data_IF_039637652091
#
_entry.id   IF_039637652091
#
_cell.length_a   1.000
_cell.length_b   1.000
_cell.length_c   1.000
_cell.angle_alpha   90.00
_cell.angle_beta   90.00
_cell.angle_gamma   90.00
#
_symmetry.space_group_name_H-M   'P 1'
#
loop_
_entity.id
_entity.type
_entity.pdbx_description
1 polymer ?
#
# COMPACT_ATOMS: atom_id res chain seq x y z
N UNK A 1 2.21 1.77 -12.51
CA UNK A 1 1.51 0.69 -12.63
C UNK A 1 0.02 0.63 -12.86
N UNK A 2 -0.51 -0.03 -13.49
CA UNK A 2 -1.56 0.24 -14.00
C UNK A 2 -3.03 0.25 -12.68
N UNK A 3 -2.40 -0.80 -12.08
CA UNK A 3 -3.46 -0.91 -10.92
C UNK A 3 -3.46 -0.12 -9.83
N UNK A 4 -2.45 1.30 -10.00
CA UNK A 4 -2.79 2.34 -9.70
C UNK A 4 -3.93 3.13 -10.12
N UNK A 5 -3.97 2.98 -11.55
CA UNK A 5 -5.54 4.00 -11.94
C UNK A 5 -6.41 3.95 -11.19
N UNK A 6 -6.93 2.89 -10.45
CA UNK A 6 -8.24 2.77 -9.40
C UNK A 6 -8.08 4.00 -8.62
N UNK A 7 -7.05 4.18 -8.26
CA UNK A 7 -6.91 5.52 -7.42
C UNK A 7 -7.66 6.82 -8.23
N UNK A 8 -6.99 6.87 -8.97
CA UNK A 8 -7.58 8.31 -10.22
C UNK A 8 -8.64 8.19 -10.57
N UNK A 9 -9.76 6.97 -10.55
CA UNK A 9 -11.07 6.87 -10.99
C UNK A 9 -11.61 7.37 -9.82
N UNK A 10 -11.34 7.33 -8.58
CA UNK A 10 -11.90 7.51 -7.46
C UNK A 10 -11.49 8.44 -6.49
N UNK A 11 -10.78 9.60 -7.54
CA UNK A 11 -10.05 10.63 -6.67
C UNK A 11 -11.49 11.45 -5.57
N UNK A 12 -11.77 11.16 -5.14
CA UNK A 12 -12.53 11.70 -3.51
C UNK A 12 -11.96 11.81 -2.38
N UNK A 13 -12.48 12.40 -1.58
CA UNK A 13 -12.36 12.35 -0.04
C UNK A 13 -11.94 11.29 0.91
N UNK A 14 -12.37 10.36 0.54
CA UNK A 14 -12.32 9.19 0.96
C UNK A 14 -13.14 8.06 0.30
N UNK A 15 -12.76 7.10 0.04
CA UNK A 15 -12.71 6.33 -1.43
C UNK A 15 -12.35 4.64 -0.32
N UNK A 16 -13.42 3.97 -0.87
CA UNK A 16 -13.05 1.85 -0.58
C UNK A 16 -12.58 2.02 -2.50
N UNK A 17 -11.69 1.79 -2.39
CA UNK A 17 -10.85 1.26 -4.03
C UNK A 17 -10.86 -0.10 -4.27
N UNK A 18 -11.31 -0.35 -5.09
CA UNK A 18 -11.33 -1.43 -5.58
C UNK A 18 -10.30 -2.08 -6.70
N UNK A 19 -9.34 -2.62 -6.85
CA UNK A 19 -7.89 -2.82 -7.47
C UNK A 19 -7.81 -4.22 -7.85
N UNK A 20 -8.76 -4.75 -9.09
CA UNK A 20 -8.49 -6.39 -9.32
C UNK A 20 -7.09 -6.35 -9.78
N UNK A 21 -6.58 -7.62 -9.88
CA UNK A 21 -4.78 -7.41 -10.42
C UNK A 21 -5.32 -9.36 -11.14
N UNK A 22 -4.26 -9.66 -11.49
CA UNK A 22 -4.48 -10.93 -12.41
C UNK A 22 -3.69 -11.56 -11.54
N UNK A 23 -4.75 -12.84 -11.83
CA UNK A 23 -4.28 -13.79 -10.99
C UNK A 23 -2.97 -14.88 -10.37
N UNK A 24 -2.18 -14.13 -11.40
CA UNK A 24 -0.78 -14.83 -11.30
C UNK A 24 -0.07 -13.26 -10.66
N UNK A 25 -0.74 -12.36 -10.41
CA UNK A 25 0.44 -11.51 -9.83
C UNK A 25 1.03 -11.73 -8.75
N UNK A 26 2.35 -10.62 -8.88
CA UNK A 26 3.46 -11.35 -7.88
C UNK A 26 3.56 -9.82 -6.78
N UNK A 27 2.34 -9.04 -6.98
CA UNK A 27 2.48 -7.71 -6.07
C UNK A 27 2.03 -7.93 -4.99
N UNK A 28 1.71 -9.16 -4.33
CA UNK A 28 1.12 -8.78 -3.06
C UNK A 28 2.34 -10.33 -1.95
N UNK A 29 3.40 -10.41 -2.86
CA UNK A 29 4.43 -11.18 -2.16
C UNK A 29 5.17 -10.50 -1.57
N UNK A 30 5.62 -11.31 -0.55
CA UNK A 30 5.84 -12.83 -0.58
C UNK A 30 4.61 -13.17 0.34
N UNK A 31 3.18 -12.34 0.32
CA UNK A 31 2.13 -13.03 1.12
C UNK A 31 1.45 -14.15 -0.30
N UNK A 32 0.82 -14.91 0.53
CA UNK A 32 0.08 -16.00 -0.49
C UNK A 32 -1.25 -15.91 -0.69
N UNK A 33 -1.42 -14.80 -0.08
CA UNK A 33 -3.00 -14.31 0.34
C UNK A 33 -3.19 -13.92 -1.55
N UNK A 34 -4.76 -13.77 -1.60
CA UNK A 34 -5.21 -13.91 -2.83
C UNK A 34 -5.24 -11.99 -3.29
N UNK A 35 -5.30 -11.34 -2.16
CA UNK A 35 -5.89 -10.05 -1.63
C UNK A 35 -4.48 -9.19 -1.02
N UNK A 36 -4.57 -7.90 -0.86
CA UNK A 36 -3.75 -7.03 -0.23
C UNK A 36 -4.57 -5.88 0.57
N UNK A 37 -4.69 -5.46 1.24
CA UNK A 37 -5.71 -4.62 2.19
C UNK A 37 -4.51 -3.30 2.10
N UNK A 38 -4.87 -2.33 1.66
CA UNK A 38 -4.58 -0.88 1.65
C UNK A 38 -4.99 0.15 2.84
N UNK A 39 -4.00 0.87 3.59
CA UNK A 39 -3.99 2.05 4.24
C UNK A 39 -3.85 2.85 3.62
N UNK A 40 -4.70 3.81 3.95
CA UNK A 40 -4.16 5.25 3.60
C UNK A 40 -3.64 5.78 5.43
N UNK A 41 -2.58 6.48 5.38
CA UNK A 41 -1.99 7.03 5.89
C UNK A 41 -1.05 8.42 6.04
N UNK A 42 -1.08 9.65 7.03
CA UNK A 42 -0.91 10.70 6.66
C UNK A 42 0.68 10.39 6.27
N UNK A 43 1.63 9.82 6.70
CA UNK A 43 3.22 9.87 6.08
C UNK A 43 3.25 8.67 6.22
N UNK A 44 3.53 8.25 5.13
CA UNK A 44 4.28 6.40 4.77
C UNK A 44 5.45 6.29 5.18
N UNK A 45 6.19 7.20 5.50
CA UNK A 45 7.80 6.93 5.61
C UNK A 45 7.77 7.17 7.06
N UNK A 46 7.25 7.78 7.60
CA UNK A 46 6.93 7.81 9.38
C UNK A 46 6.37 6.84 9.63
N UNK A 47 5.28 6.32 9.11
CA UNK A 47 4.58 5.00 9.55
C UNK A 47 5.62 4.02 9.59
N UNK A 48 6.46 3.51 8.16
CA UNK A 48 6.95 2.38 7.93
C UNK A 48 8.60 2.59 9.15
N UNK A 49 8.94 3.53 9.82
CA UNK A 49 10.08 3.73 10.50
C UNK A 49 9.41 3.50 12.03
N UNK A 50 8.37 4.03 11.89
CA UNK A 50 7.67 3.41 13.34
C UNK A 50 7.26 1.73 13.71
N UNK A 51 6.58 1.50 12.55
CA UNK A 51 6.43 0.16 12.60
C UNK A 51 8.24 -0.86 12.66
N UNK A 52 8.83 -0.48 11.91
CA UNK A 52 10.04 -1.10 11.37
C UNK A 52 10.77 -1.06 13.66
N UNK A 53 10.47 0.10 13.65
CA UNK A 53 11.00 0.26 15.17
C UNK A 53 9.98 -0.97 16.14
N UNK A 54 9.25 -0.76 15.57
CA UNK A 54 8.24 -1.55 16.81
C UNK A 54 8.36 -3.45 16.14
N UNK A 55 9.44 -3.49 15.82
CA UNK A 55 9.70 -4.97 15.54
C UNK A 55 8.93 -6.06 14.48
N UNK A 56 8.27 -5.36 13.19
CA UNK A 56 7.49 -5.27 12.43
C UNK A 56 8.38 -5.20 11.28
N UNK A 57 7.82 -6.38 10.11
CA UNK A 57 8.38 -6.91 8.92
C UNK A 57 7.90 -5.75 7.73
N UNK A 58 9.03 -4.73 7.68
CA UNK A 58 8.51 -3.86 6.84
C UNK A 58 9.02 -4.48 5.26
N UNK A 59 9.15 -3.80 4.21
CA UNK A 59 9.73 -3.94 3.21
C UNK A 59 11.02 -2.70 3.03
N UNK A 60 11.85 -2.46 2.47
CA UNK A 60 12.59 -1.57 2.62
C UNK A 60 12.75 -0.84 1.31
N UNK A 61 11.57 -0.84 0.45
CA UNK A 61 11.57 -0.32 -0.82
C UNK A 61 9.93 0.82 -0.27
N UNK A 62 10.79 1.54 -0.60
CA UNK A 62 9.39 2.73 -0.62
C UNK A 62 9.21 3.71 -1.80
N UNK A 63 8.26 3.60 -2.65
CA UNK A 63 7.71 3.46 -4.17
C UNK A 63 6.86 5.12 -4.38
N UNK A 64 7.61 6.43 -4.77
CA UNK A 64 6.96 7.38 -4.67
C UNK A 64 6.82 7.75 -5.86
N UNK A 65 5.42 8.23 -6.06
CA UNK A 65 4.78 8.61 -7.67
C UNK A 65 3.82 9.50 -7.44
N UNK A 66 3.48 10.16 -8.65
CA UNK A 66 1.88 10.51 -8.67
C UNK A 66 1.09 10.46 -7.93
N UNK A 67 0.76 9.57 -7.31
CA UNK A 67 -0.19 8.98 -7.37
C UNK A 67 -0.29 8.88 -5.80
N UNK A 68 1.15 9.02 -4.95
CA UNK A 68 1.38 9.13 -3.74
C UNK A 68 2.86 8.30 -3.60
N UNK A 69 2.46 8.46 -2.25
CA UNK A 69 4.17 7.67 -1.52
C UNK A 69 3.36 5.93 -0.79
N UNK A 70 3.96 5.09 -1.04
CA UNK A 70 3.69 3.47 -1.11
C UNK A 70 4.83 3.02 -0.05
N UNK A 71 4.32 2.11 0.94
CA UNK A 71 4.97 1.77 1.46
C UNK A 71 4.53 0.02 1.76
N UNK A 72 5.31 -1.01 2.37
CA UNK A 72 4.88 -2.13 2.50
C UNK A 72 4.95 -2.94 4.24
N UNK A 73 3.95 -3.64 4.55
CA UNK A 73 4.58 -4.15 5.72
C UNK A 73 3.81 -5.52 5.93
N UNK A 74 3.90 -6.45 6.17
CA UNK A 74 3.95 -7.63 6.74
C UNK A 74 2.58 -7.71 7.99
N UNK A 75 1.69 -8.40 7.95
CA UNK A 75 0.76 -8.32 9.32
C UNK A 75 1.80 -9.73 10.28
N UNK A 76 1.26 -9.65 11.34
CA UNK A 76 1.33 -11.19 11.81
C UNK A 76 1.04 -12.56 11.10
N UNK A 77 -0.14 -12.31 10.20
CA UNK A 77 -0.74 -13.48 10.09
C UNK A 77 -0.16 -13.91 8.53
N UNK A 78 0.72 -13.28 8.11
CA UNK A 78 1.89 -13.32 6.83
C UNK A 78 1.34 -12.17 6.05
N UNK A 79 0.14 -11.56 5.87
CA UNK A 79 -0.43 -11.20 5.03
C UNK A 79 0.46 -9.38 4.55
N UNK A 80 0.26 -9.91 3.28
CA UNK A 80 0.92 -7.61 3.14
C UNK A 80 0.14 -6.54 2.74
N UNK A 81 0.41 -5.81 3.48
CA UNK A 81 -0.58 -4.65 3.86
C UNK A 81 0.30 -3.58 2.93
N UNK A 82 -0.33 -2.49 1.90
CA UNK A 82 0.75 -1.36 1.85
C UNK A 82 0.01 -0.56 2.27
N UNK A 83 0.71 0.49 2.66
CA UNK A 83 0.57 1.56 3.42
C UNK A 83 0.59 2.97 2.10
N UNK A 84 -0.41 3.98 1.94
CA UNK A 84 -0.24 4.79 0.78
C UNK A 84 -0.86 6.26 1.99
N UNK A 85 0.00 7.04 1.01
CA UNK A 85 -0.13 8.47 1.42
C UNK A 85 -0.38 9.31 0.26
N UNK A 86 -1.28 9.85 0.60
CA UNK A 86 -2.44 9.96 -0.81
C UNK A 86 -1.44 11.39 -1.15
N UNK A 87 -1.92 12.22 -2.48
CA UNK A 87 -0.50 13.32 -2.81
C UNK A 87 -1.35 14.41 -2.18
N UNK A 88 -0.48 15.25 -2.19
CA UNK A 88 -1.19 16.56 -1.85
C UNK A 88 -2.20 17.44 -2.49
N UNK A 89 -3.35 17.28 -1.22
CA UNK A 89 -4.25 17.79 -1.96
C UNK A 89 -5.56 16.87 -2.53
N UNK A 90 -5.17 15.30 -2.39
CA UNK A 90 -6.08 14.47 -1.85
C UNK A 90 -6.89 13.86 -0.89
#
# INVERSE_FOLDING_TARGET
LKTRRCFNALAVDAATVWCPFKADTKYFAPSDAPFMVNYRVAETRAMIEQLRANGCVVDDRIEETEQGVFGWVMDPEGNRVELWQAPKGQ
#
